data_IF_049781623906
#
_entry.id   IF_049781623906
#
_cell.length_a   1.000
_cell.length_b   1.000
_cell.length_c   1.000
_cell.angle_alpha   90.00
_cell.angle_beta   90.00
_cell.angle_gamma   90.00
#
_symmetry.space_group_name_H-M   'P 1'
#
loop_
_entity.id
_entity.type
_entity.pdbx_description
1 polymer ?
#
# COMPACT_ATOMS: atom_id res chain seq x y z
N UNK A 1 -2.03 -17.36 1.47
CA UNK A 1 -2.21 -15.84 0.94
C UNK A 1 -1.15 -15.26 1.00
N UNK A 2 -0.72 -14.44 0.08
CA UNK A 2 0.38 -12.90 0.89
C UNK A 2 -0.15 -12.00 0.66
N UNK A 3 0.45 -11.47 1.83
CA UNK A 3 0.21 -10.16 2.37
C UNK A 3 1.05 -9.04 2.32
N UNK A 4 0.70 -7.92 1.36
CA UNK A 4 2.05 -7.00 0.81
C UNK A 4 2.07 -5.50 1.67
N UNK A 5 2.70 -5.32 2.17
CA UNK A 5 2.82 -4.04 3.32
C UNK A 5 3.77 -2.81 3.09
N UNK A 6 3.35 -1.78 2.97
CA UNK A 6 4.78 -0.71 2.66
C UNK A 6 4.43 0.39 3.25
N UNK A 7 5.37 0.90 3.92
CA UNK A 7 5.29 1.85 4.85
C UNK A 7 5.88 3.14 3.97
N UNK A 8 5.24 4.54 4.20
CA UNK A 8 5.63 5.66 3.69
C UNK A 8 6.02 6.35 4.22
N UNK A 9 7.38 7.22 3.88
CA UNK A 9 7.74 8.20 4.76
C UNK A 9 7.61 9.69 3.63
N UNK A 10 6.72 10.85 3.64
CA UNK A 10 6.42 11.61 2.80
C UNK A 10 7.67 12.80 2.52
N UNK A 11 7.91 13.29 1.82
CA UNK A 11 8.79 14.63 1.62
C UNK A 11 8.14 15.52 2.47
N UNK A 12 8.79 16.56 3.27
CA UNK A 12 8.65 17.72 3.70
C UNK A 12 8.00 18.47 3.13
N UNK A 13 7.57 18.90 1.73
CA UNK A 13 7.44 19.64 1.15
C UNK A 13 6.02 19.17 0.35
N UNK A 14 5.88 17.52 0.71
CA UNK A 14 4.35 17.26 -0.21
C UNK A 14 2.78 17.78 0.59
N UNK A 15 1.92 18.33 0.11
CA UNK A 15 1.37 18.86 0.42
C UNK A 15 -0.30 17.74 0.71
N UNK A 16 -1.01 18.28 1.55
CA UNK A 16 -2.41 17.78 2.05
C UNK A 16 -2.85 16.89 0.81
N UNK A 17 -3.11 18.34 -0.23
CA UNK A 17 -3.71 17.62 -1.32
C UNK A 17 -2.57 16.50 -2.27
N UNK A 18 -1.64 16.56 -2.57
CA UNK A 18 -0.89 16.15 -2.92
C UNK A 18 -0.88 14.13 -2.32
N UNK A 19 -1.07 14.74 -0.92
CA UNK A 19 -0.75 12.54 -0.20
C UNK A 19 -2.50 12.46 -0.72
N UNK A 20 -4.00 13.28 -0.61
CA UNK A 20 -4.90 12.90 -0.80
C UNK A 20 -5.04 11.98 -2.02
N UNK A 21 -4.39 12.76 -3.40
CA UNK A 21 -4.60 12.49 -4.30
C UNK A 21 -3.74 11.32 -4.45
N UNK A 22 -2.63 10.85 -4.08
CA UNK A 22 -1.94 9.61 -4.12
C UNK A 22 -2.84 8.54 -3.34
N UNK A 23 -3.60 8.70 -2.21
CA UNK A 23 -3.91 7.75 -1.78
C UNK A 23 -5.35 7.36 -2.74
N UNK A 24 -6.28 8.00 -3.17
CA UNK A 24 -7.47 8.45 -3.96
C UNK A 24 -7.03 7.73 -5.08
N UNK A 25 -6.23 7.78 -6.10
CA UNK A 25 -5.59 7.07 -7.23
C UNK A 25 -5.11 5.88 -6.78
N UNK A 26 -4.40 5.22 -5.93
CA UNK A 26 -4.10 4.12 -5.73
C UNK A 26 -5.27 3.10 -5.58
N UNK A 27 -6.27 3.64 -4.41
CA UNK A 27 -7.45 3.36 -4.23
C UNK A 27 -8.17 2.92 -5.30
N UNK A 28 -8.07 3.89 -6.62
CA UNK A 28 -9.00 3.42 -7.45
C UNK A 28 -8.38 2.10 -8.24
N UNK A 29 -7.18 2.83 -8.30
CA UNK A 29 -6.52 1.35 -9.55
C UNK A 29 -6.97 0.38 -8.91
N UNK A 30 -6.10 -0.28 -7.74
CA UNK A 30 -6.15 -1.82 -7.09
C UNK A 30 -7.98 -2.24 -6.90
N UNK A 31 -8.79 -0.77 -6.97
CA UNK A 31 -10.23 -1.60 -7.33
C UNK A 31 -10.49 -2.65 -8.67
N UNK A 32 -9.86 -2.61 -9.43
CA UNK A 32 -9.94 -2.63 -11.05
C UNK A 32 -9.38 -3.65 -11.31
N UNK A 33 -8.03 -4.16 -10.20
CA UNK A 33 -6.97 -5.25 -10.82
C UNK A 33 -7.42 -6.65 -9.68
N UNK A 34 -7.36 -7.65 -10.80
CA UNK A 34 -8.71 -8.78 -10.33
C UNK A 34 -7.57 -9.49 -9.74
N UNK A 35 -6.01 -9.75 -8.93
CA UNK A 35 -5.27 -10.11 -8.12
C UNK A 35 -5.44 -9.72 -7.05
N UNK A 36 -5.95 -8.23 -6.83
CA UNK A 36 -6.23 -8.10 -5.17
C UNK A 36 -7.41 -8.61 -4.49
N UNK A 37 -7.23 -8.97 -3.60
CA UNK A 37 -8.06 -9.25 -2.98
C UNK A 37 -8.83 -8.85 -1.63
N UNK A 38 -7.64 -7.83 -1.16
CA UNK A 38 -8.20 -6.77 0.07
C UNK A 38 -7.34 -6.14 -0.66
N UNK A 39 -7.49 -4.81 -0.23
CA UNK A 39 -7.26 -3.80 -0.10
C UNK A 39 -7.15 -2.62 1.11
N UNK A 40 -6.52 -2.09 1.82
CA UNK A 40 -6.66 -1.09 2.78
C UNK A 40 -5.18 0.15 2.27
N UNK A 41 -5.05 1.45 3.12
CA UNK A 41 -4.31 2.19 3.01
C UNK A 41 -4.81 3.46 3.37
N UNK A 42 -3.78 4.20 3.89
CA UNK A 42 -4.25 5.15 5.09
C UNK A 42 -3.28 5.95 5.76
N UNK A 43 -3.38 7.51 6.07
CA UNK A 43 -2.05 7.87 6.69
C UNK A 43 -2.05 7.68 8.14
N UNK A 44 -1.26 8.04 8.49
CA UNK A 44 -0.56 7.67 10.11
C UNK A 44 -1.98 8.12 11.18
N UNK A 45 -2.40 7.08 12.06
CA UNK A 45 -3.19 8.00 12.90
C UNK A 45 -2.66 8.70 13.98
N UNK A 46 -1.30 8.74 14.01
CA UNK A 46 -0.64 9.64 15.29
C UNK A 46 -0.69 9.05 16.84
N UNK A 47 -0.98 7.81 16.73
CA UNK A 47 -0.99 7.12 18.32
C UNK A 47 0.30 7.09 18.88
N UNK A 48 1.85 7.23 18.34
CA UNK A 48 3.05 6.68 18.53
C UNK A 48 4.16 7.97 17.66
N UNK A 49 5.04 8.19 18.24
CA UNK A 49 6.36 9.19 17.93
C UNK A 49 7.02 8.08 16.46
N UNK A 50 7.78 9.06 15.83
CA UNK A 50 8.59 7.90 15.01
C UNK A 50 8.15 7.19 13.84
N UNK A 51 6.39 7.22 14.32
CA UNK A 51 5.40 6.36 13.12
C UNK A 51 5.87 7.36 11.52
N UNK A 52 6.07 6.13 10.10
CA UNK A 52 5.79 6.51 8.93
C UNK A 52 4.40 7.20 8.80
N UNK A 53 4.65 8.14 7.52
CA UNK A 53 3.15 8.48 7.35
C UNK A 53 1.75 8.30 6.93
N UNK A 54 2.33 6.88 6.40
CA UNK A 54 1.30 6.25 5.48
C UNK A 54 1.57 5.00 5.25
N UNK A 55 0.31 4.39 4.94
CA UNK A 55 0.65 2.81 4.97
C UNK A 55 -0.30 1.94 4.13
N UNK A 56 0.12 0.82 3.10
CA UNK A 56 -0.81 0.53 2.25
C UNK A 56 -0.68 -1.36 2.52
N UNK A 57 -1.63 -1.73 2.42
CA UNK A 57 -1.56 -3.05 2.94
C UNK A 57 -2.54 -3.54 1.52
N UNK A 58 -2.20 -5.00 0.96
CA UNK A 58 -2.68 -5.69 0.37
C UNK A 58 -2.58 -6.77 0.14
N UNK A 59 -3.65 -7.74 -0.32
CA UNK A 59 -3.48 -9.22 -0.31
C UNK A 59 -3.92 -10.06 -1.45
N UNK A 60 -3.21 -11.02 -1.59
CA UNK A 60 -2.88 -11.62 -2.75
C UNK A 60 -3.38 -13.20 -2.47
N UNK A 61 -4.20 -13.68 -3.33
CA UNK A 61 -4.06 -15.42 -3.20
C UNK A 61 -2.51 -15.97 -3.11
N UNK A 62 -1.87 -15.94 -4.22
CA UNK A 62 -0.41 -16.14 -4.19
C UNK A 62 0.40 -15.83 -4.87
N UNK A 63 1.79 -15.90 -4.69
CA UNK A 63 3.28 -14.88 -4.83
C UNK A 63 2.87 -14.37 -6.86
N UNK A 64 1.85 -15.23 -7.86
CA UNK A 64 1.87 -14.80 -8.95
C UNK A 64 0.34 -13.53 -9.19
N UNK A 65 -0.39 -13.25 -8.03
CA UNK A 65 -1.16 -12.11 -8.22
C UNK A 65 -0.20 -11.32 -7.01
N UNK A 66 0.81 -11.52 -6.71
CA UNK A 66 1.04 -9.97 -6.53
C UNK A 66 2.07 -9.28 -7.18
N UNK A 67 2.48 -10.44 -8.15
CA UNK A 67 3.65 -10.22 -9.28
C UNK A 67 2.87 -9.73 -10.44
N UNK A 68 1.47 -10.37 -10.34
CA UNK A 68 0.28 -9.67 -11.86
C UNK A 68 0.43 -7.79 -11.11
N UNK A 69 -0.15 -7.71 -9.80
CA UNK A 69 -0.19 -6.59 -9.11
C UNK A 69 0.71 -5.20 -9.73
N UNK A 70 1.93 -5.83 -9.05
CA UNK A 70 3.32 -5.15 -9.38
C UNK A 70 3.51 -4.59 -10.73
N UNK A 71 3.75 -4.98 -11.21
CA UNK A 71 3.88 -5.19 -12.85
C UNK A 71 2.62 -4.65 -13.51
N UNK A 72 1.69 -4.26 -13.30
CA UNK A 72 0.71 -3.96 -13.76
C UNK A 72 0.81 -2.70 -14.75
N UNK A 73 0.42 -2.19 -15.82
CA UNK A 73 1.17 -0.81 -16.25
C UNK A 73 0.74 0.34 -15.44
N UNK A 74 -0.93 0.39 -15.24
CA UNK A 74 -1.49 1.30 -14.51
C UNK A 74 -1.30 1.31 -13.09
N UNK A 75 -0.64 0.42 -12.28
CA UNK A 75 0.00 0.43 -11.18
C UNK A 75 1.19 1.22 -11.03
N UNK A 76 2.12 1.53 -12.31
CA UNK A 76 3.05 1.45 -12.19
C UNK A 76 3.29 2.78 -12.63
N UNK A 77 2.27 2.91 -13.20
CA UNK A 77 1.48 4.56 -14.18
C UNK A 77 1.05 5.46 -12.21
N UNK A 78 0.70 4.89 -11.70
CA UNK A 78 0.10 5.63 -10.46
C UNK A 78 1.19 5.87 -9.45
N UNK A 79 2.25 4.70 -9.46
CA UNK A 79 3.25 5.14 -8.74
C UNK A 79 4.15 6.05 -9.24
N UNK A 80 4.72 5.87 -10.27
CA UNK A 80 5.44 7.10 -11.18
C UNK A 80 4.72 8.71 -11.12
N UNK A 81 3.43 8.61 -11.24
CA UNK A 81 3.05 9.92 -11.59
C UNK A 81 2.48 10.95 -10.17
N UNK A 82 2.22 10.08 -8.64
CA UNK A 82 1.41 10.48 -7.59
C UNK A 82 2.38 10.18 -6.99
N UNK A 83 2.59 9.16 -6.29
CA UNK A 83 3.77 7.85 -5.39
C UNK A 83 4.92 9.15 -4.90
N UNK A 84 5.52 8.47 -5.88
CA UNK A 84 7.52 8.66 -6.20
C UNK A 84 7.74 10.20 -6.13
N UNK A 85 7.05 10.70 -6.89
CA UNK A 85 7.34 12.26 -6.37
C UNK A 85 7.34 12.92 -4.60
N UNK A 86 6.75 12.65 -4.07
CA UNK A 86 6.20 13.16 -2.77
C UNK A 86 6.67 11.94 -1.78
N UNK A 87 7.50 10.97 -2.42
CA UNK A 87 8.05 9.64 -1.10
C UNK A 87 9.25 10.20 -0.97
N UNK A 88 10.00 10.31 0.29
CA UNK A 88 11.78 10.46 0.80
C UNK A 88 11.84 9.41 1.04
N UNK A 89 10.95 7.98 1.97
CA UNK A 89 11.35 7.18 2.31
C UNK A 89 10.40 5.86 1.73
N UNK A 90 10.43 4.43 1.45
CA UNK A 90 9.57 3.37 1.18
C UNK A 90 10.39 2.15 2.33
N UNK A 91 9.85 1.85 2.81
CA UNK A 91 10.00 0.30 3.16
C UNK A 91 8.62 -1.05 3.13
N UNK A 92 9.01 -2.21 2.83
CA UNK A 92 8.28 -2.82 2.08
C UNK A 92 8.37 -4.46 2.89
N UNK A 93 7.26 -4.98 2.99
CA UNK A 93 7.59 -7.03 3.44
C UNK A 93 6.46 -7.03 2.52
N UNK A 94 6.66 -8.38 1.88
CA UNK A 94 5.20 -9.32 1.48
C UNK A 94 5.71 -10.88 2.72
N UNK A 95 4.65 -11.23 3.28
CA UNK A 95 4.62 -12.40 4.09
C UNK A 95 3.30 -12.97 3.69
N UNK A 96 3.48 -14.68 3.89
CA UNK A 96 2.84 -15.34 3.80
C UNK A 96 1.82 -15.48 5.08
N UNK A 97 0.58 -15.82 5.02
CA UNK A 97 -0.71 -15.96 6.12
C UNK A 97 -1.68 -16.76 5.50
N UNK A 98 -2.08 -17.77 6.98
CA UNK A 98 -3.51 -17.89 6.52
C UNK A 98 -4.80 -16.93 6.86
N UNK A 99 -5.65 -16.88 6.02
CA UNK A 99 -6.88 -15.91 5.97
C UNK A 99 -7.82 -16.17 7.18
N UNK A 100 -7.65 -17.54 7.24
CA UNK A 100 -8.96 -18.23 8.63
C UNK A 100 -8.24 -18.31 9.70
N UNK A 101 -6.40 -18.13 10.07
CA UNK A 101 -5.80 -18.10 11.49
C UNK A 101 -6.30 -17.00 12.06
N UNK A 102 -7.45 -16.93 12.72
CA UNK A 102 -7.90 -15.75 13.39
C UNK A 102 -7.81 -15.52 14.77
N UNK A 103 -7.80 -16.43 15.16
CA UNK A 103 -7.76 -16.54 16.78
C UNK A 103 -6.68 -16.86 17.01
N UNK A 104 -6.21 -15.44 17.71
CA UNK A 104 -5.08 -15.48 17.88
C UNK A 104 -5.11 -14.80 19.98
N UNK A 105 -4.95 -15.71 20.94
CA UNK A 105 -5.35 -14.86 22.21
C UNK A 105 -3.82 -15.46 22.62
N UNK A 106 -4.28 -13.68 23.16
CA UNK A 106 -3.28 -12.64 23.41
C UNK A 106 -2.87 -12.19 24.95
#
# INVERSE_FOLDING_TARGET
MIRHTVLFRWKPEATDEQKRQAATELAKLTSIIPSVRAFACGPDAGLAEANFDFAVSADFDDQAGFFTYRDDPGHRGVIQRYILPITAQRVAVQFEFQPQATEVSK
#
